data_IF_931381070301
#
_entry.id   IF_931381070301
#
_cell.length_a   1.000
_cell.length_b   1.000
_cell.length_c   1.000
_cell.angle_alpha   90.00
_cell.angle_beta   90.00
_cell.angle_gamma   90.00
#
_symmetry.space_group_name_H-M   'P 1'
#
loop_
_entity.id
_entity.type
_entity.pdbx_description
1 polymer ?
#
# COMPACT_ATOMS: atom_id res chain seq x y z
N UNK A 1 -6.19 25.36 -10.66
CA UNK A 1 -6.02 24.98 -9.28
C UNK A 1 -6.01 23.24 -9.43
N UNK A 2 -5.86 22.73 -8.27
CA UNK A 2 -5.75 21.28 -8.60
C UNK A 2 -7.28 20.91 -8.23
N UNK A 3 -7.87 19.89 -9.09
CA UNK A 3 -9.35 19.99 -8.22
C UNK A 3 -9.05 18.50 -7.26
N UNK A 4 -10.00 18.87 -6.08
CA UNK A 4 -10.32 17.80 -5.23
C UNK A 4 -11.57 17.63 -4.88
N UNK A 5 -11.39 15.85 -4.70
CA UNK A 5 -13.13 15.53 -4.45
C UNK A 5 -12.77 14.65 -2.98
N UNK A 6 -13.98 14.29 -2.38
CA UNK A 6 -14.02 13.21 -1.16
C UNK A 6 -14.35 11.91 -1.37
N UNK A 7 -13.85 10.88 -1.75
CA UNK A 7 -14.51 10.09 -1.89
C UNK A 7 -14.74 9.19 -0.90
N UNK A 8 -14.17 9.47 0.34
CA UNK A 8 -14.79 8.31 1.73
C UNK A 8 -14.57 9.38 2.94
N UNK A 9 -15.78 9.81 3.44
CA UNK A 9 -15.57 10.52 4.69
C UNK A 9 -16.07 9.73 6.20
N UNK A 10 -15.33 9.94 7.18
CA UNK A 10 -15.17 9.01 8.00
C UNK A 10 -16.89 9.40 9.17
N UNK A 11 -17.54 8.31 9.33
CA UNK A 11 -18.98 8.29 10.05
C UNK A 11 -20.61 8.33 9.06
N UNK A 12 -19.65 7.85 7.75
CA UNK A 12 -20.58 8.05 6.68
C UNK A 12 -20.37 6.35 6.10
N UNK A 13 -21.88 6.32 5.35
CA UNK A 13 -22.06 5.10 4.55
C UNK A 13 -22.03 3.92 5.16
N UNK A 14 -22.63 3.66 6.72
CA UNK A 14 -21.82 2.50 7.68
C UNK A 14 -21.04 2.40 8.47
N UNK A 15 -20.01 3.57 8.13
CA UNK A 15 -18.13 3.15 8.88
C UNK A 15 -17.85 4.37 9.39
N UNK A 16 -17.71 3.53 10.84
CA UNK A 16 -17.03 4.83 11.65
C UNK A 16 -15.59 6.09 11.26
N UNK A 17 -15.12 4.58 10.39
CA UNK A 17 -13.29 5.21 9.29
C UNK A 17 -13.11 4.70 8.31
N UNK A 18 -12.70 5.42 7.57
CA UNK A 18 -12.10 4.86 6.14
C UNK A 18 -10.96 4.88 6.02
N UNK A 19 -9.56 4.15 6.07
CA UNK A 19 -8.38 4.53 6.23
C UNK A 19 -7.38 3.42 5.36
N UNK A 20 -6.00 3.36 5.21
CA UNK A 20 -5.50 2.62 3.94
C UNK A 20 -6.00 2.32 3.08
N UNK A 21 -6.00 3.95 1.90
CA UNK A 21 -6.35 4.12 0.44
C UNK A 21 -5.52 3.44 -0.35
N UNK A 22 -6.17 2.63 -1.68
CA UNK A 22 -5.62 2.12 -2.79
C UNK A 22 -6.05 2.85 -3.78
N UNK A 23 -5.19 2.77 -4.93
CA UNK A 23 -6.22 3.76 -6.24
C UNK A 23 -5.38 3.00 -7.69
N UNK A 24 -6.29 2.24 -8.26
CA UNK A 24 -5.70 2.00 -9.64
C UNK A 24 -6.73 2.30 -10.68
N UNK A 25 -6.29 2.79 -12.04
CA UNK A 25 -7.02 3.08 -13.17
C UNK A 25 -7.23 1.51 -14.42
N UNK A 26 -8.15 1.43 -14.30
CA UNK A 26 -8.75 0.09 -14.97
C UNK A 26 -8.55 0.01 -16.76
N UNK A 27 -8.43 -0.67 -17.56
CA UNK A 27 -8.28 -0.74 -19.00
C UNK A 27 -9.35 0.39 -19.41
N UNK A 28 -10.09 0.69 -18.49
CA UNK A 28 -11.64 1.23 -19.46
C UNK A 28 -11.24 2.68 -19.15
N UNK A 29 -10.30 3.38 -18.59
CA UNK A 29 -10.17 4.35 -17.85
C UNK A 29 -11.00 4.80 -16.99
N UNK A 30 -11.71 3.52 -16.28
CA UNK A 30 -12.27 3.88 -14.94
C UNK A 30 -10.97 3.99 -13.47
N UNK A 31 -11.06 4.99 -12.49
CA UNK A 31 -10.57 4.79 -11.15
C UNK A 31 -11.15 4.21 -10.47
N UNK A 32 -10.47 3.27 -9.38
CA UNK A 32 -10.91 2.43 -8.54
C UNK A 32 -10.04 2.96 -7.15
N UNK A 33 -11.22 3.63 -6.60
CA UNK A 33 -10.66 3.98 -4.84
C UNK A 33 -10.94 2.99 -4.06
N UNK A 34 -9.82 2.10 -3.73
CA UNK A 34 -10.24 1.23 -2.04
C UNK A 34 -9.99 2.19 -0.79
N UNK A 35 -10.26 1.80 -0.03
CA UNK A 35 -9.86 1.85 1.67
C UNK A 35 -10.33 0.45 2.42
N UNK A 36 -10.16 0.28 3.36
CA UNK A 36 -10.78 0.09 4.15
C UNK A 36 -12.00 0.90 5.54
N UNK A 37 -12.70 0.18 5.35
CA UNK A 37 -14.64 0.39 5.87
C UNK A 37 -14.32 -0.30 6.79
N UNK A 38 -13.84 0.50 8.25
CA UNK A 38 -13.80 0.29 9.23
C UNK A 38 -15.19 0.12 10.30
N UNK A 39 -15.58 -0.43 10.90
CA UNK A 39 -17.00 -0.28 11.02
C UNK A 39 -17.62 0.31 12.30
N UNK A 40 -16.54 0.19 13.51
CA UNK A 40 -16.88 0.65 14.98
C UNK A 40 -16.11 1.69 15.13
N UNK A 41 -15.10 1.39 14.80
CA UNK A 41 -13.81 2.53 15.06
C UNK A 41 -12.28 2.91 14.43
N UNK A 42 -11.53 3.71 14.46
CA UNK A 42 -10.66 3.96 13.45
C UNK A 42 -9.14 2.55 13.89
N UNK A 43 -9.48 1.66 14.62
CA UNK A 43 -8.68 1.22 14.94
C UNK A 43 -8.51 0.20 13.82
N UNK A 44 -7.37 -0.95 13.89
CA UNK A 44 -6.45 -1.36 12.82
C UNK A 44 -6.69 -3.27 13.13
N UNK A 45 -7.70 -3.68 14.11
CA UNK A 45 -8.34 -5.20 14.02
C UNK A 45 -10.06 -4.66 14.38
N UNK A 46 -10.77 -5.68 14.26
CA UNK A 46 -12.31 -5.76 14.02
C UNK A 46 -13.01 -6.29 13.00
N UNK A 47 -14.09 -5.40 12.60
CA UNK A 47 -14.87 -5.47 11.59
C UNK A 47 -14.65 -4.40 10.77
N UNK A 48 -14.04 -5.03 9.36
CA UNK A 48 -12.92 -4.07 8.70
C UNK A 48 -13.58 -4.54 7.41
N UNK A 49 -14.44 -4.14 6.44
CA UNK A 49 -14.75 -4.25 5.09
C UNK A 49 -13.23 -3.55 4.13
N UNK A 50 -13.14 -4.72 3.21
CA UNK A 50 -12.31 -3.61 1.93
C UNK A 50 -13.73 -3.14 1.14
N UNK A 51 -13.56 -1.71 0.83
CA UNK A 51 -14.49 -1.06 0.38
C UNK A 51 -14.30 -0.45 -1.06
N UNK A 52 -14.73 -0.26 -1.95
CA UNK A 52 -14.58 0.52 -3.01
C UNK A 52 -15.57 2.01 -4.01
N UNK A 53 -15.22 2.56 -4.52
CA UNK A 53 -15.64 3.66 -5.41
C UNK A 53 -14.91 3.61 -6.42
N UNK A 54 -15.78 3.99 -7.37
CA UNK A 54 -15.81 3.83 -8.82
C UNK A 54 -15.81 5.18 -9.66
N UNK A 55 -15.23 5.73 -10.09
CA UNK A 55 -14.92 6.94 -10.66
C UNK A 55 -14.90 6.64 -12.41
N UNK A 56 -15.86 7.66 -13.03
CA UNK A 56 -15.97 6.89 -14.70
C UNK A 56 -15.65 8.59 -15.67
N UNK A 57 -14.95 9.59 -14.48
CA UNK A 57 -14.68 11.13 -15.03
C UNK A 57 -13.61 11.44 -14.85
N UNK A 58 -12.78 10.52 -14.47
CA UNK A 58 -11.07 10.93 -13.58
C UNK A 58 -10.87 11.63 -12.61
N UNK A 59 -12.02 11.25 -11.58
CA UNK A 59 -11.79 11.24 -10.13
C UNK A 59 -12.59 12.40 -9.77
N UNK A 60 -13.56 12.92 -10.30
CA UNK A 60 -14.45 14.46 -10.55
C UNK A 60 -15.36 13.96 -9.46
N UNK A 61 -16.20 12.89 -9.75
CA UNK A 61 -17.07 12.65 -9.36
C UNK A 61 -16.71 11.11 -9.00
N UNK A 62 -17.48 10.70 -7.95
CA UNK A 62 -17.20 8.86 -7.24
C UNK A 62 -18.88 8.55 -7.49
N UNK A 63 -19.04 7.36 -7.80
CA UNK A 63 -20.13 6.48 -7.63
C UNK A 63 -20.59 5.80 -6.34
N UNK A 64 -21.76 4.91 -6.15
CA UNK A 64 -21.56 4.26 -4.47
C UNK A 64 -20.77 3.75 -4.04
N UNK A 65 -20.47 3.60 -2.74
CA UNK A 65 -19.83 2.47 -2.21
C UNK A 65 -20.18 1.20 -2.74
N UNK A 66 -19.07 0.24 -2.54
CA UNK A 66 -19.60 -1.27 -2.65
C UNK A 66 -18.75 -1.60 -1.74
N UNK A 67 -18.61 -2.94 -1.06
CA UNK A 67 -18.04 -3.93 -0.56
C UNK A 67 -17.03 -4.97 -1.82
N UNK A 68 -15.81 -4.70 -1.66
CA UNK A 68 -15.03 -5.48 -2.81
C UNK A 68 -14.28 -6.55 -1.63
N UNK A 69 -14.54 -7.05 -0.91
CA UNK A 69 -14.31 -7.88 0.31
C UNK A 69 -14.37 -8.15 1.81
N UNK A 70 -14.98 -8.71 2.18
CA UNK A 70 -15.67 -8.74 3.27
C UNK A 70 -14.81 -10.19 4.01
N UNK A 71 -15.12 -10.27 5.31
CA UNK A 71 -14.47 -11.83 6.30
C UNK A 71 -16.06 -11.94 7.23
N UNK A 72 -17.14 -11.65 7.14
CA UNK A 72 -18.31 -11.59 7.88
C UNK A 72 -18.00 -10.31 8.48
N UNK A 73 -18.23 -10.85 10.14
CA UNK A 73 -17.63 -9.47 10.80
C UNK A 73 -16.21 -9.50 11.45
N UNK A 74 -15.59 -10.23 10.37
CA UNK A 74 -13.95 -10.19 11.09
C UNK A 74 -13.61 -9.02 10.13
N UNK A 75 -11.81 -9.15 9.94
CA UNK A 75 -11.23 -8.26 9.46
C UNK A 75 -11.01 -8.87 7.81
N UNK A 76 -11.20 -8.13 6.85
CA UNK A 76 -10.20 -8.11 5.62
C UNK A 76 -9.74 -6.66 5.25
N UNK A 77 -9.14 -6.75 4.96
CA UNK A 77 -7.71 -5.10 5.38
C UNK A 77 -6.60 -5.17 4.44
N UNK A 78 -5.97 -4.01 4.47
CA UNK A 78 -4.63 -4.14 3.95
C UNK A 78 -4.91 -4.19 2.26
N UNK A 79 -5.67 -3.42 1.45
CA UNK A 79 -5.69 -3.67 -0.47
C UNK A 79 -4.54 -3.54 -0.65
N UNK A 80 -4.31 -4.20 -1.65
CA UNK A 80 -2.84 -3.92 -3.02
C UNK A 80 -3.71 -4.75 -4.13
N UNK A 81 -4.64 -3.99 -5.07
CA UNK A 81 -4.87 -3.87 -6.02
C UNK A 81 -4.28 -3.62 -7.14
N UNK A 82 -4.13 -4.82 -8.39
CA UNK A 82 -3.42 -4.38 -9.36
C UNK A 82 -4.18 -4.57 -10.56
N UNK A 83 -4.12 -3.52 -11.37
CA UNK A 83 -4.81 -4.37 -12.75
C UNK A 83 -3.47 -4.95 -14.13
N UNK A 84 -4.12 -6.11 -14.63
CA UNK A 84 -3.60 -7.01 -15.29
C UNK A 84 -3.69 -6.54 -17.15
N UNK A 85 -2.81 -6.80 -18.16
CA UNK A 85 -2.41 -6.78 -19.30
C UNK A 85 -4.16 -7.42 -20.03
N UNK A 86 -4.72 -8.32 -18.99
CA UNK A 86 -5.85 -8.71 -19.84
C UNK A 86 -6.81 -7.85 -19.30
N UNK A 87 -7.09 -6.91 -18.69
CA UNK A 87 -8.35 -6.09 -18.11
C UNK A 87 -8.92 -6.33 -16.70
N UNK A 88 -8.00 -7.83 -16.53
CA UNK A 88 -8.53 -8.20 -14.88
C UNK A 88 -7.92 -7.60 -13.75
N UNK A 89 -8.93 -7.50 -12.59
CA UNK A 89 -8.09 -6.15 -11.62
C UNK A 89 -8.13 -7.54 -10.50
N UNK A 90 -6.84 -7.91 -9.82
CA UNK A 90 -6.56 -8.28 -8.89
C UNK A 90 -6.82 -7.94 -7.95
N UNK A 91 -7.63 -8.61 -6.27
CA UNK A 91 -7.13 -7.65 -5.03
C UNK A 91 -6.79 -8.87 -4.35
N UNK A 92 -5.14 -8.48 -3.93
CA UNK A 92 -4.56 -9.16 -2.97
C UNK A 92 -4.90 -8.29 -1.74
N UNK A 93 -5.13 -8.95 -0.66
CA UNK A 93 -5.64 -8.54 0.84
C UNK A 93 -5.17 -9.73 1.42
N UNK A 94 -5.22 -9.23 3.52
CA UNK A 94 -5.44 -9.84 4.73
C UNK A 94 -6.54 -10.04 4.93
N UNK A 95 -6.54 -11.48 6.07
CA UNK A 95 -7.78 -11.61 6.62
C UNK A 95 -7.28 -12.18 8.25
N UNK A 96 -8.09 -11.65 9.09
CA UNK A 96 -7.86 -12.38 10.45
C UNK A 96 -9.01 -11.87 11.08
N UNK A 97 -9.59 -12.83 12.44
CA UNK A 97 -10.43 -13.16 13.33
C UNK A 97 -10.73 -11.13 13.96
N UNK A 98 -11.91 -11.03 14.17
CA UNK A 98 -11.92 -9.81 14.51
C UNK A 98 -11.12 -9.28 16.32
N UNK A 99 -10.65 -10.44 16.36
CA UNK A 99 -10.05 -10.36 17.95
C UNK A 99 -8.89 -10.48 17.92
N UNK A 100 -8.16 -10.23 17.07
CA UNK A 100 -6.62 -10.26 16.37
C UNK A 100 -6.12 -8.75 15.82
N UNK A 101 -6.15 -8.51 17.27
CA UNK A 101 -4.85 -7.17 17.33
C UNK A 101 -3.81 -7.08 16.96
N UNK A 102 -2.99 -6.47 16.45
CA UNK A 102 -1.56 -6.22 15.76
C UNK A 102 -0.74 -6.57 17.46
N UNK A 103 -1.23 -5.88 18.30
CA UNK A 103 -0.52 -6.64 19.86
C UNK A 103 -0.28 -8.21 20.46
N UNK A 104 -1.74 -8.42 20.03
CA UNK A 104 -1.36 -10.35 20.66
C UNK A 104 -1.34 -10.77 19.05
N UNK A 105 -1.56 -10.88 17.86
CA UNK A 105 -0.01 -10.82 16.77
C UNK A 105 1.10 -11.06 16.98
N UNK A 106 1.48 -10.04 16.99
CA UNK A 106 3.33 -9.12 17.26
C UNK A 106 3.61 -10.40 18.51
N UNK A 107 2.93 -10.31 19.80
CA UNK A 107 3.34 -11.47 20.94
C UNK A 107 3.23 -12.88 20.68
N UNK A 108 2.54 -13.34 19.19
CA UNK A 108 2.29 -14.72 19.34
C UNK A 108 1.16 -15.43 20.00
N UNK A 109 -0.03 -14.26 20.70
CA UNK A 109 -0.79 -14.81 21.52
C UNK A 109 -2.19 -15.36 20.42
N UNK A 110 -2.49 -15.20 19.06
CA UNK A 110 -3.20 -15.62 18.77
C UNK A 110 -3.01 -16.54 17.47
N UNK A 111 -3.46 -17.65 17.31
CA UNK A 111 -3.87 -18.82 16.36
C UNK A 111 -3.11 -18.48 14.57
N UNK A 112 -2.57 -19.51 14.48
CA UNK A 112 -2.61 -19.19 12.69
C UNK A 112 -3.47 -18.95 11.65
N UNK A 113 -4.13 -19.71 12.30
CA UNK A 113 -6.02 -19.72 12.09
C UNK A 113 -6.59 -17.85 12.00
N UNK A 114 -6.34 -17.27 12.80
CA UNK A 114 -6.94 -16.73 13.50
C UNK A 114 -6.34 -15.39 13.19
N UNK A 115 -5.21 -15.54 12.85
CA UNK A 115 -3.78 -14.30 12.40
C UNK A 115 -4.22 -13.95 11.23
N UNK A 116 -3.27 -12.88 10.89
CA UNK A 116 -3.02 -12.01 9.55
C UNK A 116 -2.78 -13.14 8.09
N UNK A 117 -4.09 -13.55 7.28
CA UNK A 117 -3.84 -14.59 6.14
C UNK A 117 -4.20 -13.72 5.07
N UNK A 118 -3.68 -14.52 4.30
CA UNK A 118 -3.98 -14.00 2.77
C UNK A 118 -4.45 -14.38 2.09
N UNK A 119 -5.61 -13.27 1.22
CA UNK A 119 -6.83 -14.13 0.19
C UNK A 119 -6.10 -12.91 -1.29
N UNK A 120 -6.76 -13.47 -2.14
CA UNK A 120 -7.10 -13.10 -3.37
C UNK A 120 -8.52 -13.37 -4.16
N UNK A 121 -8.85 -12.37 -5.00
CA UNK A 121 -9.86 -12.17 -5.02
C UNK A 121 -10.08 -11.51 -6.90
N UNK A 122 -10.87 -11.31 -7.71
CA UNK A 122 -10.75 -10.43 -9.02
C UNK A 122 -12.06 -9.84 -9.47
N UNK A 123 -11.49 -8.85 -10.22
CA UNK A 123 -13.17 -8.50 -10.98
C UNK A 123 -12.17 -8.50 -12.54
N UNK A 124 -13.39 -9.32 -13.18
CA UNK A 124 -13.31 -9.05 -14.95
C UNK A 124 -14.21 -8.30 -15.44
N UNK A 125 -15.07 -7.51 -15.08
CA UNK A 125 -16.39 -6.74 -15.07
C UNK A 125 -15.68 -4.66 -14.69
N UNK A 126 -14.73 -4.63 -15.15
CA UNK A 126 -14.03 -3.15 -14.15
C UNK A 126 -14.86 -2.57 -12.99
N UNK A 127 -14.33 -3.76 -11.95
CA UNK A 127 -14.87 -3.29 -10.54
C UNK A 127 -16.01 -3.01 -10.24
N UNK A 128 -16.78 -3.83 -11.03
CA UNK A 128 -18.40 -4.03 -10.50
C UNK A 128 -18.45 -5.14 -10.03
N UNK A 129 -18.06 -6.51 -10.26
CA UNK A 129 -18.66 -7.30 -9.42
C UNK A 129 -16.97 -8.03 -9.10
N UNK A 130 -16.78 -8.99 -8.09
CA UNK A 130 -15.86 -9.36 -7.07
C UNK A 130 -16.36 -11.49 -7.38
N UNK A 131 -14.64 -11.82 -7.78
CA UNK A 131 -15.21 -13.46 -7.40
C UNK A 131 -15.16 -13.61 -5.61
N UNK A 132 -15.37 -14.87 -5.63
CA UNK A 132 -15.16 -15.62 -4.39
C UNK A 132 -13.87 -15.43 -3.74
N UNK A 133 -13.45 -15.42 -2.38
CA UNK A 133 -12.03 -14.78 -2.14
C UNK A 133 -11.66 -16.55 -2.02
N UNK A 134 -9.94 -16.44 -2.30
CA UNK A 134 -9.29 -17.95 -2.46
C UNK A 134 -7.91 -17.64 -1.27
N UNK A 135 -7.92 -18.32 -0.89
CA UNK A 135 -6.48 -18.48 0.24
C UNK A 135 -5.28 -18.55 -0.40
N UNK A 136 -4.21 -17.75 -0.25
CA UNK A 136 -3.22 -18.15 -1.13
C UNK A 136 -2.10 -18.00 0.11
N UNK A 137 -2.27 -18.71 1.52
CA UNK A 137 -1.71 -18.50 2.31
C UNK A 137 -0.89 -19.42 2.73
N UNK A 138 -0.86 -20.59 2.61
CA UNK A 138 0.12 -21.57 2.17
C UNK A 138 1.12 -21.33 1.36
N UNK A 139 1.36 -20.55 0.29
CA UNK A 139 2.41 -20.46 -0.71
C UNK A 139 3.03 -18.96 -0.69
N UNK A 140 2.68 -18.23 0.43
CA UNK A 140 3.37 -16.62 0.31
C UNK A 140 3.49 -16.97 1.87
N UNK A 141 3.43 -17.34 3.32
CA UNK A 141 3.66 -17.07 4.73
C UNK A 141 4.14 -18.07 4.90
N UNK A 142 5.71 -18.22 5.45
CA UNK A 142 6.09 -19.25 5.98
C UNK A 142 5.66 -19.27 7.73
N UNK A 143 5.56 -20.67 7.71
CA UNK A 143 5.74 -20.96 9.50
C UNK A 143 6.12 -20.35 10.09
N UNK A 144 5.57 -20.10 11.73
CA UNK A 144 6.19 -18.67 12.54
C UNK A 144 6.34 -16.93 12.04
N UNK A 145 6.04 -17.07 11.21
CA UNK A 145 5.36 -15.45 10.77
C UNK A 145 4.44 -14.78 11.78
N UNK A 146 4.63 -14.21 12.10
CA UNK A 146 3.43 -13.31 13.23
C UNK A 146 2.68 -12.24 12.44
N UNK A 147 2.97 -10.94 12.67
CA UNK A 147 2.53 -10.11 11.93
C UNK A 147 2.40 -10.31 9.94
N UNK A 148 1.42 -9.94 9.58
CA UNK A 148 1.23 -9.94 7.80
C UNK A 148 0.15 -8.94 7.31
N UNK A 149 1.45 -7.98 6.29
CA UNK A 149 0.40 -6.87 5.91
C UNK A 149 0.66 -7.34 4.42
N UNK A 150 -0.25 -7.26 3.38
CA UNK A 150 0.62 -6.91 2.10
C UNK A 150 -0.01 -5.08 2.13
N UNK A 151 1.54 -4.56 1.82
CA UNK A 151 1.33 -3.17 1.66
C UNK A 151 0.73 -2.59 1.27
N UNK A 152 0.18 -1.87 1.52
CA UNK A 152 -1.52 -1.13 1.53
C UNK A 152 -0.72 0.11 0.09
N UNK A 153 -1.81 0.73 -0.37
CA UNK A 153 -1.19 1.22 -2.09
C UNK A 153 -1.86 -0.04 -2.99
N UNK A 154 -0.96 0.04 -4.29
CA UNK A 154 -1.25 -0.52 -5.11
C UNK A 154 -0.37 -1.48 -5.40
N UNK A 155 -0.54 -2.70 -5.99
CA UNK A 155 0.31 -3.49 -6.49
C UNK A 155 0.63 -3.40 -7.99
N UNK A 156 1.64 -4.09 -8.50
CA UNK A 156 2.26 -3.31 -9.88
C UNK A 156 2.15 -4.90 -10.83
N UNK A 157 1.82 -4.90 -12.15
CA UNK A 157 2.35 -5.80 -13.02
C UNK A 157 3.25 -5.03 -13.82
N UNK A 158 4.58 -5.90 -13.37
CA UNK A 158 5.90 -5.89 -14.70
C UNK A 158 5.49 -5.95 -16.25
N UNK A 159 6.48 -5.12 -16.68
CA UNK A 159 6.66 -5.21 -18.42
C UNK A 159 6.64 -6.55 -18.89
N UNK A 160 7.28 -7.92 -17.60
CA UNK A 160 7.24 -9.10 -18.27
C UNK A 160 6.37 -9.77 -17.77
N UNK A 161 5.01 -9.11 -17.48
CA UNK A 161 4.17 -9.68 -17.15
C UNK A 161 3.61 -10.57 -15.31
N UNK A 162 4.43 -10.33 -15.13
CA UNK A 162 4.96 -10.78 -13.94
C UNK A 162 4.06 -9.97 -12.73
N UNK A 163 3.36 -10.57 -11.90
CA UNK A 163 2.84 -9.52 -10.72
C UNK A 163 3.61 -9.80 -9.43
N UNK A 164 4.03 -7.96 -8.77
CA UNK A 164 4.60 -8.12 -8.02
C UNK A 164 3.51 -7.35 -6.80
N UNK A 165 3.30 -7.91 -5.77
CA UNK A 165 2.69 -7.79 -4.29
C UNK A 165 3.90 -7.27 -3.19
N UNK A 166 4.20 -6.00 -2.74
CA UNK A 166 4.57 -5.77 -1.80
C UNK A 166 4.21 -5.88 -0.37
N UNK A 167 4.80 -6.30 0.55
CA UNK A 167 3.86 -6.61 1.68
C UNK A 167 5.64 -6.87 2.79
N UNK A 168 4.74 -7.21 4.21
CA UNK A 168 6.21 -7.37 5.59
C UNK A 168 5.37 -8.49 6.45
N UNK A 169 5.97 -8.93 6.92
CA UNK A 169 5.66 -9.81 7.96
C UNK A 169 6.71 -9.11 9.44
N UNK A 170 6.19 -9.85 10.32
CA UNK A 170 7.16 -10.02 11.51
C UNK A 170 7.35 -11.30 11.99
N UNK A 171 8.86 -11.66 12.56
CA UNK A 171 9.54 -12.64 12.62
C UNK A 171 9.43 -12.49 14.56
N UNK A 172 9.34 -14.00 14.81
CA UNK A 172 9.37 -14.43 16.57
C UNK A 172 10.52 -13.64 17.30
N UNK A 173 10.48 -13.32 18.72
CA UNK A 173 11.61 -12.83 19.30
C UNK A 173 12.80 -13.87 19.22
N UNK A 174 13.81 -14.00 19.37
CA UNK A 174 15.01 -14.53 19.62
C UNK A 174 15.43 -14.67 20.82
N UNK A 175 15.11 -13.60 21.47
CA UNK A 175 15.54 -13.45 23.19
C UNK A 175 14.29 -13.21 24.19
N UNK A 176 14.18 -12.45 24.77
CA UNK A 176 13.40 -12.29 26.12
C UNK A 176 12.31 -11.93 26.06
N UNK A 177 12.16 -11.44 25.37
CA UNK A 177 11.01 -10.29 24.96
C UNK A 177 10.28 -11.06 24.47
N UNK A 178 8.98 -9.74 23.99
CA UNK A 178 7.46 -10.46 23.81
C UNK A 178 7.68 -10.56 22.30
N UNK A 179 8.41 -9.42 21.56
CA UNK A 179 7.80 -9.79 20.21
C UNK A 179 7.28 -9.06 19.46
N UNK A 180 6.84 -7.90 20.16
CA UNK A 180 6.09 -6.56 19.37
C UNK A 180 7.15 -5.15 18.87
N UNK A 181 8.45 -5.45 19.42
CA UNK A 181 9.22 -4.50 18.82
C UNK A 181 9.70 -4.11 17.38
N UNK A 182 9.69 -2.86 17.09
CA UNK A 182 10.03 -2.84 15.48
C UNK A 182 11.33 -3.39 14.77
N UNK A 183 12.21 -4.52 15.36
CA UNK A 183 13.19 -4.53 15.33
C UNK A 183 12.97 -6.31 14.67
N UNK A 184 11.85 -6.71 15.07
CA UNK A 184 11.44 -8.25 14.33
C UNK A 184 10.41 -7.48 12.84
N UNK A 185 10.50 -6.36 12.83
CA UNK A 185 9.88 -6.27 11.21
C UNK A 185 10.58 -6.97 9.97
N UNK A 186 10.10 -7.01 9.02
CA UNK A 186 10.91 -7.52 7.99
C UNK A 186 9.54 -7.69 6.62
N UNK A 187 10.60 -7.25 5.34
CA UNK A 187 10.03 -7.27 4.23
C UNK A 187 10.20 -8.45 3.35
N UNK A 188 8.88 -8.48 2.18
CA UNK A 188 9.14 -9.62 1.35
C UNK A 188 7.79 -8.84 0.30
N UNK A 189 8.12 -9.70 -0.82
CA UNK A 189 7.26 -9.46 -1.52
C UNK A 189 6.66 -10.76 -2.40
N UNK A 190 5.16 -10.44 -2.71
CA UNK A 190 4.69 -11.52 -3.61
C UNK A 190 4.57 -11.59 -4.96
N UNK A 191 4.85 -12.74 -5.73
CA UNK A 191 4.98 -12.81 -6.99
C UNK A 191 4.03 -13.75 -7.82
N UNK A 192 3.33 -13.67 -9.11
CA UNK A 192 2.92 -14.32 -9.63
C UNK A 192 3.10 -14.17 -11.05
N UNK A 193 3.75 -15.02 -11.63
CA UNK A 193 3.79 -15.63 -13.20
C UNK A 193 2.61 -15.38 -14.66
N UNK A 194 1.94 -16.03 -13.79
CA UNK A 194 0.83 -16.78 -14.25
C UNK A 194 -0.53 -15.88 -13.93
N UNK A 195 -0.60 -14.33 -14.15
CA UNK A 195 -1.93 -13.59 -13.74
C UNK A 195 -2.46 -13.52 -13.01
N UNK A 196 -2.08 -14.08 -11.72
CA UNK A 196 -2.47 -14.61 -10.40
C UNK A 196 -2.84 -15.79 -9.80
N UNK A 197 -2.37 -16.91 -10.92
CA UNK A 197 -3.12 -17.56 -10.79
C UNK A 197 -2.51 -19.05 -9.40
N UNK A 198 -0.86 -18.33 -9.62
CA UNK A 198 -0.05 -19.33 -8.68
C UNK A 198 0.53 -18.11 -8.03
N UNK A 199 1.23 -18.31 -6.74
CA UNK A 199 1.67 -17.19 -6.00
C UNK A 199 3.08 -18.00 -5.45
N UNK A 200 3.99 -17.00 -5.34
CA UNK A 200 5.35 -17.34 -4.78
C UNK A 200 5.64 -15.99 -3.59
N UNK A 201 6.95 -16.63 -3.14
CA UNK A 201 7.50 -15.42 -1.97
C UNK A 201 8.97 -14.77 -3.01
N UNK A 202 9.07 -13.73 -3.33
CA UNK A 202 9.99 -12.98 -4.06
C UNK A 202 11.12 -13.09 -2.89
N UNK A 203 11.80 -11.42 -2.61
CA UNK A 203 12.83 -11.45 -1.94
C UNK A 203 12.31 -11.42 -0.30
N UNK A 204 13.24 -11.40 0.78
CA UNK A 204 13.05 -11.73 1.71
C UNK A 204 13.89 -10.69 2.52
N UNK A 205 13.73 -10.03 3.65
CA UNK A 205 14.41 -8.89 4.25
C UNK A 205 14.11 -9.42 5.30
N UNK A 206 15.04 -10.60 5.99
CA UNK A 206 14.47 -11.35 7.32
C UNK A 206 15.61 -10.48 8.42
N UNK A 207 15.85 -9.02 8.14
CA UNK A 207 17.38 -8.97 9.09
C UNK A 207 16.73 -7.74 10.74
N UNK A 208 16.95 -8.71 11.56
CA UNK A 208 16.39 -8.18 13.17
C UNK A 208 18.01 -7.30 13.52
N UNK A 209 18.61 -7.06 12.86
CA UNK A 209 20.22 -5.68 13.85
C UNK A 209 19.09 -4.84 14.42
N UNK A 210 18.14 -4.25 13.42
CA UNK A 210 17.53 -3.19 14.01
C UNK A 210 18.21 -1.96 13.78
N UNK A 211 18.87 -2.12 12.43
CA UNK A 211 19.21 -1.37 11.19
C UNK A 211 18.33 -0.31 10.52
N UNK A 212 17.28 -1.01 9.50
CA UNK A 212 16.20 -1.35 9.19
C UNK A 212 14.80 -2.31 9.52
N UNK A 213 14.32 -1.28 9.76
CA UNK A 213 13.18 -2.39 10.50
C UNK A 213 11.78 -1.81 9.32
N UNK A 214 12.14 -2.70 8.25
CA UNK A 214 11.64 -2.76 6.83
C UNK A 214 10.17 -3.48 7.06
N UNK A 215 8.94 -2.31 7.22
CA UNK A 215 7.64 -2.27 7.01
C UNK A 215 6.90 -2.23 6.31
N UNK A 216 5.84 -1.44 5.93
CA UNK A 216 4.71 -1.01 4.66
C UNK A 216 5.90 -0.55 3.77
N UNK A 217 6.16 -1.38 2.47
CA UNK A 217 6.72 -1.39 1.30
C UNK A 217 5.97 -1.02 0.05
N UNK A 218 6.55 -0.17 -0.70
CA UNK A 218 5.77 0.34 -2.18
C UNK A 218 6.86 0.23 -3.18
N UNK A 219 6.27 -0.24 -4.16
CA UNK A 219 7.13 -0.32 -5.52
C UNK A 219 6.77 0.25 -6.63
N UNK A 220 7.74 0.43 -7.97
CA UNK A 220 7.58 0.71 -9.19
C UNK A 220 8.50 0.07 -10.09
N UNK A 221 8.10 0.18 -11.23
CA UNK A 221 8.92 -0.80 -12.26
C UNK A 221 9.68 0.79 -12.86
N UNK A 222 11.27 0.96 -12.96
CA UNK A 222 11.92 1.52 -13.85
C UNK A 222 12.38 1.47 -15.02
N UNK A 223 12.33 2.54 -16.04
CA UNK A 223 12.30 2.32 -17.49
C UNK A 223 13.83 1.85 -17.50
N UNK A 224 14.16 0.58 -17.05
CA UNK A 224 15.22 0.23 -17.28
C UNK A 224 15.06 -1.25 -16.62
N UNK A 225 13.93 -1.47 -16.27
CA UNK A 225 13.39 -2.97 -16.19
C UNK A 225 13.54 -3.53 -14.66
N UNK A 226 14.49 -2.90 -14.02
CA UNK A 226 14.67 -3.02 -12.16
C UNK A 226 13.16 -2.74 -11.66
N UNK A 227 13.50 -3.15 -10.52
CA UNK A 227 12.01 -2.81 -9.25
C UNK A 227 12.18 -1.78 -8.50
N UNK A 228 11.99 -0.87 -8.51
CA UNK A 228 12.44 -0.15 -6.97
C UNK A 228 11.85 -0.44 -5.75
N UNK A 229 11.92 -0.79 -5.03
CA UNK A 229 10.99 -0.94 -3.34
C UNK A 229 11.55 0.30 -2.90
N UNK A 230 10.63 0.66 -1.85
CA UNK A 230 10.83 1.91 -0.94
C UNK A 230 9.90 1.01 0.32
N UNK A 231 10.86 1.16 1.62
CA UNK A 231 10.05 1.33 2.62
C UNK A 231 9.71 1.98 3.74
N UNK A 232 8.84 1.98 4.61
CA UNK A 232 8.77 2.51 5.79
C UNK A 232 9.59 1.54 6.71
N UNK A 233 10.77 2.55 7.31
CA UNK A 233 11.48 2.13 8.32
C UNK A 233 10.89 2.87 9.65
N UNK A 234 10.93 2.18 10.65
CA UNK A 234 11.16 2.03 12.16
C UNK A 234 11.99 2.33 12.92
N UNK A 235 13.38 2.46 12.78
CA UNK A 235 14.56 2.36 13.14
C UNK A 235 15.44 3.36 13.79
N UNK A 236 16.60 3.45 14.49
CA UNK A 236 17.26 4.20 14.54
C UNK A 236 18.27 4.87 13.57
N UNK A 237 18.20 4.02 12.63
CA UNK A 237 18.97 4.95 10.86
C UNK A 237 18.25 6.37 10.67
N UNK A 238 19.32 6.63 9.90
CA UNK A 238 18.84 8.36 9.53
C UNK A 238 17.66 8.09 8.73
N UNK A 239 16.33 8.78 9.08
CA UNK A 239 15.19 8.81 8.11
C UNK A 239 14.29 7.91 8.38
N UNK A 240 12.79 7.98 8.08
CA UNK A 240 12.25 6.97 8.06
C UNK A 240 11.36 6.16 7.29
N UNK A 241 12.67 6.12 6.15
CA UNK A 241 12.44 5.68 4.59
C UNK A 241 13.50 4.92 4.54
N UNK A 242 13.47 3.60 3.60
CA UNK A 242 14.71 2.99 2.86
C UNK A 242 14.61 2.32 1.45
N UNK A 243 15.32 2.32 1.01
CA UNK A 243 14.87 1.46 -0.62
C UNK A 243 15.94 0.54 -0.67
N UNK A 244 15.88 -0.32 -1.77
CA UNK A 244 16.61 -1.78 -2.61
C UNK A 244 16.08 -1.57 -3.83
N UNK A 245 16.64 -2.19 -4.37
CA UNK A 245 16.18 -2.74 -5.86
C UNK A 245 16.54 -4.29 -5.99
N UNK A 246 15.66 -4.51 -6.77
CA UNK A 246 15.64 -5.78 -8.11
C UNK A 246 15.52 -6.02 -9.37
N UNK A 247 16.73 -6.32 -9.83
CA UNK A 247 17.16 -7.04 -11.51
C UNK A 247 16.40 -7.88 -11.79
N UNK A 248 15.39 -8.81 -10.95
CA UNK A 248 15.15 -9.98 -11.41
C UNK A 248 13.64 -10.18 -11.20
N UNK A 249 12.89 -9.27 -11.13
CA UNK A 249 11.77 -8.98 -11.34
C UNK A 249 11.08 -9.34 -9.59
N UNK A 250 11.40 -8.64 -8.98
CA UNK A 250 11.41 -9.23 -7.33
C UNK A 250 11.75 -10.09 -6.79
N UNK A 251 12.45 -10.98 -7.61
CA UNK A 251 12.45 -12.48 -6.69
C UNK A 251 13.75 -12.56 -5.68
N UNK A 252 14.91 -11.41 -5.64
CA UNK A 252 15.99 -10.87 -4.97
C UNK A 252 16.20 -9.27 -4.77
N UNK A 253 16.30 -9.10 -3.79
CA UNK A 253 17.26 -7.77 -3.66
C UNK A 253 19.01 -7.52 -4.02
N UNK A 254 19.20 -6.88 -5.23
CA UNK A 254 20.70 -6.90 -5.59
C UNK A 254 21.30 -6.38 -3.79
N UNK A 255 20.72 -5.33 -3.32
CA UNK A 255 21.32 -5.12 -1.81
C UNK A 255 20.19 -5.09 -0.96
N UNK A 256 21.01 -5.40 0.43
CA UNK A 256 19.62 -5.23 1.51
C UNK A 256 18.77 -3.57 1.62
N UNK A 257 17.62 -3.53 1.89
CA UNK A 257 17.29 -2.37 2.07
C UNK A 257 17.91 -0.97 2.83
N UNK A 258 18.82 0.29 2.51
CA UNK A 258 19.61 1.01 2.94
C UNK A 258 18.78 2.34 3.27
N UNK A 259 19.01 3.85 4.05
CA UNK A 259 18.37 4.55 4.32
C UNK A 259 18.27 5.58 3.63
N UNK A 260 17.29 5.68 2.97
CA UNK A 260 16.96 7.15 1.84
C UNK A 260 16.43 8.25 2.60
N UNK A 261 17.33 9.20 2.76
CA UNK A 261 17.66 10.17 3.60
C UNK A 261 16.80 11.27 2.75
N UNK A 262 16.62 11.35 1.15
CA UNK A 262 16.07 12.43 0.16
C UNK A 262 14.25 12.30 0.59
N UNK A 263 13.89 11.17 1.17
CA UNK A 263 12.65 11.09 2.03
C UNK A 263 12.33 11.65 3.17
N UNK A 264 12.23 12.74 4.01
CA UNK A 264 12.38 12.92 4.89
C UNK A 264 10.81 12.91 5.42
N UNK A 265 10.48 12.53 6.22
CA UNK A 265 8.94 12.60 7.19
C UNK A 265 8.87 11.74 7.90
N UNK A 266 7.27 11.42 8.78
CA UNK A 266 7.30 10.43 9.44
C UNK A 266 7.30 8.81 9.69
N UNK A 267 7.23 8.09 10.40
CA UNK A 267 7.02 6.63 10.21
C UNK A 267 5.67 6.39 9.97
N UNK A 268 5.41 6.32 8.15
CA UNK A 268 4.19 6.17 7.94
C UNK A 268 4.43 5.74 6.54
N UNK A 269 3.35 4.87 5.96
CA UNK A 269 3.31 4.40 4.60
C UNK A 269 3.75 5.72 3.39
N UNK A 270 4.03 5.46 2.37
CA UNK A 270 3.89 6.40 1.40
C UNK A 270 3.35 5.45 -0.03
N UNK A 271 3.93 6.11 -1.23
CA UNK A 271 3.18 5.18 -2.48
C UNK A 271 3.93 5.65 -3.44
N UNK A 272 4.57 4.71 -4.57
CA UNK A 272 5.59 4.71 -5.75
C UNK A 272 4.67 4.80 -6.99
N UNK A 273 5.16 5.66 -7.85
CA UNK A 273 4.26 5.78 -9.69
C UNK A 273 5.50 6.21 -10.28
N UNK A 274 6.05 5.55 -11.57
CA UNK A 274 7.08 5.73 -12.27
C UNK A 274 5.73 6.05 -13.46
N UNK A 275 6.53 7.39 -14.26
CA UNK A 275 5.04 7.97 -15.09
C UNK A 275 5.82 7.60 -16.40
N UNK A 276 7.06 6.93 -16.62
CA UNK A 276 7.50 6.80 -18.07
C UNK A 276 7.71 7.61 -19.05
N UNK A 277 6.63 8.82 -19.21
CA UNK A 277 6.44 9.70 -20.12
C UNK A 277 5.72 10.83 -19.07
N UNK A 278 6.34 11.91 -18.92
CA UNK A 278 8.45 11.95 -18.89
C UNK A 278 8.83 10.54 -17.80
N UNK A 279 9.72 10.61 -17.96
CA UNK A 279 10.50 9.56 -17.02
C UNK A 279 11.28 10.41 -15.89
N UNK A 280 10.28 10.13 -14.40
CA UNK A 280 10.10 10.61 -13.67
C UNK A 280 9.79 9.78 -12.50
N UNK A 281 9.91 9.51 -11.51
CA UNK A 281 9.66 8.30 -10.50
C UNK A 281 9.09 9.73 -9.24
N UNK A 282 8.11 9.41 -8.95
CA UNK A 282 7.23 10.03 -7.98
C UNK A 282 7.28 9.02 -6.50
N UNK A 283 7.33 9.57 -5.73
CA UNK A 283 6.70 9.15 -4.08
C UNK A 283 5.83 10.26 -3.33
N UNK A 284 4.84 9.58 -3.19
CA UNK A 284 3.61 10.65 -2.00
C UNK A 284 4.04 9.89 -0.45
N UNK A 285 4.08 11.05 0.06
CA UNK A 285 3.99 10.81 1.81
C UNK A 285 3.81 11.85 2.14
N UNK A 286 3.71 12.06 4.16
CA UNK A 286 4.09 13.45 4.77
C UNK A 286 5.13 13.59 4.85
N UNK A 287 5.51 14.91 5.50
CA UNK A 287 6.85 15.65 4.52
C UNK A 287 7.03 16.26 6.20
N UNK A 288 6.65 16.33 7.33
CA UNK A 288 6.83 16.58 8.91
C UNK A 288 7.39 15.41 9.48
N UNK A 289 8.73 15.63 9.41
CA UNK A 289 9.38 14.41 10.19
C UNK A 289 8.77 13.94 11.58
N UNK A 290 8.18 15.43 12.50
CA UNK A 290 7.56 14.85 13.36
C UNK A 290 6.03 14.56 13.90
N UNK A 291 5.55 14.69 12.51
CA UNK A 291 3.86 14.09 12.49
C UNK A 291 3.40 14.04 10.96
N UNK A 292 2.07 13.17 11.26
CA UNK A 292 1.47 12.97 9.98
C UNK A 292 0.92 14.14 9.47
N UNK A 293 1.43 14.99 9.01
CA UNK A 293 1.24 16.01 8.24
C UNK A 293 1.80 16.29 6.48
N UNK A 294 1.11 17.11 5.90
CA UNK A 294 2.24 18.10 4.78
C UNK A 294 2.11 17.14 4.05
N UNK A 295 0.91 16.74 3.28
CA UNK A 295 1.15 15.65 2.42
C UNK A 295 1.73 15.68 1.09
N UNK A 296 3.04 15.26 0.73
CA UNK A 296 3.62 15.99 -0.22
C UNK A 296 4.16 14.67 -1.24
N UNK A 297 4.28 15.32 -2.78
CA UNK A 297 4.75 14.39 -3.84
C UNK A 297 6.16 15.11 -3.97
N UNK A 298 7.43 13.93 -4.22
CA UNK A 298 8.83 14.36 -4.62
C UNK A 298 9.12 13.59 -5.47
N UNK A 299 9.91 14.39 -6.71
CA UNK A 299 10.20 13.44 -7.68
C UNK A 299 11.50 12.99 -7.86
N UNK A 300 12.09 12.10 -8.63
CA UNK A 300 13.54 11.37 -8.83
C UNK A 300 13.48 11.41 -10.07
N UNK A 301 14.46 12.10 -10.72
CA UNK A 301 14.93 12.01 -12.33
C UNK A 301 15.83 10.84 -12.39
N UNK A 302 16.66 10.30 -11.34
CA UNK A 302 18.00 9.61 -11.44
C UNK A 302 17.34 8.03 -10.62
N UNK A 303 16.27 6.93 -10.82
CA UNK A 303 16.09 5.90 -10.33
C UNK A 303 15.92 5.86 -9.11
N UNK A 304 15.44 6.98 -8.66
CA UNK A 304 15.31 7.19 -7.16
C UNK A 304 16.54 7.04 -5.85
N UNK A 305 17.16 7.76 -6.57
CA UNK A 305 19.02 8.04 -5.90
C UNK A 305 18.77 9.30 -5.29
N UNK A 306 17.72 10.39 -6.11
CA UNK A 306 17.92 11.99 -5.21
C UNK A 306 16.29 12.12 -5.68
N UNK A 307 16.25 13.12 -4.60
CA UNK A 307 14.20 13.15 -4.22
C UNK A 307 14.65 14.77 -4.22
N UNK A 308 13.52 15.16 -4.56
CA UNK A 308 13.13 16.89 -5.07
C UNK A 308 11.98 16.98 -4.99
N UNK A 309 10.89 17.55 -2.99
CA UNK A 309 10.09 18.22 -3.30
C UNK A 309 8.99 19.13 -4.90
N UNK A 310 8.08 18.88 -5.35
CA UNK A 310 7.66 19.10 -6.71
C UNK A 310 6.13 19.38 -6.48
N UNK A 311 5.52 18.87 -5.35
CA UNK A 311 3.95 18.86 -4.51
C UNK A 311 3.48 18.94 -3.79
N UNK A 312 2.92 20.29 -3.03
CA UNK A 312 2.26 19.70 -1.28
C UNK A 312 1.20 19.99 -1.87
N UNK A 313 0.33 18.92 -1.68
CA UNK A 313 -1.10 19.18 -0.92
C UNK A 313 -1.60 20.23 -0.69
N UNK A 314 -1.38 20.34 0.46
CA UNK A 314 -1.75 21.03 1.63
C UNK A 314 -0.66 21.13 3.15
N UNK A 315 -1.20 21.83 3.73
CA UNK A 315 -0.38 21.63 5.35
C UNK A 315 -1.38 21.19 6.50
N UNK A 316 -1.87 20.58 5.77
CA UNK A 316 -3.25 19.58 7.03
C UNK A 316 -2.67 18.81 7.20
N UNK A 317 -2.90 17.64 8.60
CA UNK A 317 -2.76 16.33 9.19
C UNK A 317 -3.19 15.49 7.42
N UNK A 318 -1.88 14.63 7.47
CA UNK A 318 -1.66 13.79 6.29
C UNK A 318 -1.44 12.74 7.01
N UNK A 319 -2.20 11.25 6.20
CA UNK A 319 -1.01 10.10 6.44
C UNK A 319 -0.67 9.21 5.20
N UNK A 320 -1.90 7.99 5.22
CA UNK A 320 -1.47 6.82 3.81
C UNK A 320 -1.96 7.82 2.34
N UNK A 321 -1.28 7.40 1.65
CA UNK A 321 -1.25 8.17 0.42
C UNK A 321 -1.44 6.72 -0.77
N UNK A 322 -1.72 7.17 -2.04
CA UNK A 322 -2.00 6.48 -3.25
C UNK A 322 -1.67 7.15 -4.39
N UNK A 323 -0.89 6.43 -5.43
CA UNK A 323 -0.99 7.46 -6.76
C UNK A 323 -1.32 6.71 -8.15
N UNK A 324 -1.69 7.61 -8.46
CA UNK A 324 -2.15 6.68 -10.12
C UNK A 324 -2.28 7.63 -11.32
N UNK A 325 -1.80 7.12 -12.44
CA UNK A 325 -2.07 7.81 -13.46
C UNK A 325 -3.12 8.37 -14.42
N UNK A 326 -4.51 9.50 -14.11
CA UNK A 326 -5.17 9.30 -14.86
C UNK A 326 -5.58 9.25 -16.08
N UNK A 327 -4.25 10.20 -16.72
CA UNK A 327 -3.93 10.38 -18.20
C UNK A 327 -2.83 11.02 -18.54
N UNK A 328 -2.13 11.33 -19.65
CA UNK A 328 -1.08 11.60 -20.24
C UNK A 328 -0.13 12.86 -19.45
N UNK A 329 -1.54 14.05 -18.87
CA UNK A 329 -1.32 15.32 -18.16
C UNK A 329 -1.81 15.32 -17.36
N UNK A 330 -2.23 14.34 -16.29
CA UNK A 330 -2.82 14.13 -14.71
C UNK A 330 -1.92 13.01 -14.09
N UNK A 331 -1.90 13.00 -12.75
CA UNK A 331 -1.72 12.02 -11.29
C UNK A 331 -2.89 12.11 -10.82
N UNK A 332 -2.94 11.13 -10.07
CA UNK A 332 -4.05 11.15 -8.73
C UNK A 332 -3.30 10.74 -7.74
N UNK A 333 -3.93 11.78 -6.69
CA UNK A 333 -3.46 11.20 -5.20
C UNK A 333 -4.80 11.25 -4.89
N UNK A 334 -4.65 9.87 -3.94
CA UNK A 334 -5.39 9.22 -3.39
C UNK A 334 -4.61 9.69 -1.74
N UNK A 335 -5.46 10.36 -0.80
CA UNK A 335 -4.89 10.36 0.68
C UNK A 335 -5.89 10.45 2.04
N UNK A 336 -4.98 10.01 2.59
CA UNK A 336 -5.93 10.45 4.23
C UNK A 336 -5.59 11.95 4.84
N UNK A 337 -6.75 12.57 4.70
CA UNK A 337 -6.80 14.00 5.85
C UNK A 337 -7.58 14.36 6.46
N UNK A 338 -7.38 15.27 7.18
CA UNK A 338 -8.73 16.25 7.90
C UNK A 338 -8.21 17.58 7.90
N UNK A 339 -8.80 18.17 8.68
CA UNK A 339 -9.01 19.25 9.44
C UNK A 339 -7.96 19.14 10.42
N UNK A 340 -8.56 18.60 11.56
CA UNK A 340 -7.98 18.56 12.74
C UNK A 340 -7.08 16.55 13.03
N UNK A 341 -7.41 15.95 12.18
CA UNK A 341 -6.64 14.33 12.43
C UNK A 341 -7.06 14.02 10.97
N UNK A 342 -5.86 13.09 10.51
CA UNK A 342 -5.41 12.82 9.15
C UNK A 342 -6.34 11.25 9.00
N UNK A 343 -7.62 10.81 9.90
CA UNK A 343 -8.64 10.12 9.54
C UNK A 343 -9.99 10.72 9.25
N UNK A 344 -10.41 11.51 9.15
CA UNK A 344 -11.43 12.05 9.29
C UNK A 344 -12.26 12.06 7.45
N UNK A 345 -11.18 11.77 6.76
CA UNK A 345 -11.63 11.58 4.96
C UNK A 345 -10.22 10.90 4.44
N UNK A 346 -11.05 10.50 3.05
CA UNK A 346 -9.65 10.33 1.89
C UNK A 346 -10.15 10.69 0.63
N UNK A 347 -9.23 11.84 0.86
CA UNK A 347 -9.47 12.68 -0.62
C UNK A 347 -8.85 12.29 -1.95
N UNK A 348 -9.17 12.95 -2.97
CA UNK A 348 -8.71 12.58 -3.84
C UNK A 348 -8.30 13.78 -4.75
N UNK A 349 -7.33 13.60 -5.40
CA UNK A 349 -6.58 15.15 -6.08
C UNK A 349 -5.99 15.21 -7.02
N UNK A 350 -6.14 15.82 -8.43
CA UNK A 350 -5.89 15.67 -9.71
C UNK A 350 -4.87 16.96 -9.60
N UNK A 351 -3.98 16.33 -10.21
CA UNK A 351 -2.56 17.12 -10.36
C UNK A 351 -2.01 17.06 -11.51
N UNK A 352 -1.79 18.31 -12.44
CA UNK A 352 -1.10 18.65 -13.23
C UNK A 352 0.18 17.67 -13.42
N UNK A 353 0.59 17.08 -14.44
CA UNK A 353 2.30 16.31 -14.53
C UNK A 353 3.06 17.58 -14.48
N UNK A 354 2.79 18.66 -15.58
CA UNK A 354 3.54 19.81 -15.37
C UNK A 354 4.02 20.59 -13.80
N UNK A 355 3.12 20.10 -13.11
CA UNK A 355 3.71 20.44 -11.81
C UNK A 355 4.54 19.40 -10.85
N UNK A 356 5.03 17.96 -11.32
CA UNK A 356 5.58 17.29 -10.93
C UNK A 356 6.73 16.98 -11.68
N UNK A 357 6.95 18.09 -12.81
CA UNK A 357 8.24 17.36 -13.43
C UNK A 357 9.30 18.83 -13.75
#
# INVERSE_FOLDING_TARGET
MAETTVPFRAGHEGYASFRIPAVVRTAAGTLLAFCEGRVEAARDWGHIDIVVKRSTDGGRTWGPLAVAADNGTDLAGNPAPVVLDTGRILLVHVRSAASASEDLILRGKVSDADGRRVWVQHSDDDGVTWSSPRDITGSVKKAGWRWYATTPGHALQLSTGRVVVPANHSLPPTGTDVGNEAKYNSGHCLLSDDRGATWSLGYLDENADGYINANETTAAELPDGRVYFNTRNDSTSPGNRADAHSEDGGSTLTVPFRPQAGLDGPVCEGSLLQLRDPDVLLFSGPALPDARALMTVRASADGGRTWRPVYTADGLPAAYSDLVRIDDSTVGLLYETGDFGAYERIAFRRVPVTRLT
#
